data_IF_582639114146
#
_entry.id   IF_582639114146
#
_cell.length_a   1.000
_cell.length_b   1.000
_cell.length_c   1.000
_cell.angle_alpha   90.00
_cell.angle_beta   90.00
_cell.angle_gamma   90.00
#
_symmetry.space_group_name_H-M   'P 1'
#
loop_
_entity.id
_entity.type
_entity.pdbx_description
1 polymer ?
#
# COMPACT_ATOMS: atom_id res chain seq x y z
N UNK A 1 -33.20 12.16 0.20
CA UNK A 1 -33.08 10.53 1.37
C UNK A 1 -32.45 10.17 -0.06
N UNK A 2 -30.97 9.81 0.01
CA UNK A 2 -30.87 8.64 -0.79
C UNK A 2 -29.67 8.50 -0.39
N UNK A 3 -29.98 7.15 0.45
CA UNK A 3 -29.31 5.80 0.47
C UNK A 3 -27.54 5.90 1.02
N UNK A 4 -27.60 5.91 2.03
CA UNK A 4 -26.06 5.28 2.80
C UNK A 4 -26.25 4.03 2.26
N UNK A 5 -25.47 3.26 1.74
CA UNK A 5 -25.10 2.02 1.35
C UNK A 5 -24.79 1.85 -0.49
N UNK A 6 -23.13 2.26 -0.59
CA UNK A 6 -22.36 1.75 -2.14
C UNK A 6 -20.96 1.79 -1.58
N UNK A 7 -20.55 1.94 -0.10
CA UNK A 7 -19.32 1.21 -0.07
C UNK A 7 -19.07 -0.06 0.38
N UNK A 8 -18.18 -0.63 -1.04
CA UNK A 8 -17.87 -2.01 -1.65
C UNK A 8 -18.39 -2.38 -2.09
N UNK A 9 -18.01 -2.64 -3.13
CA UNK A 9 -18.41 -3.89 -4.85
C UNK A 9 -16.98 -3.94 -4.83
N UNK A 10 -15.80 -5.07 -3.68
CA UNK A 10 -14.90 -4.99 -4.19
C UNK A 10 -15.02 -6.32 -5.31
N UNK A 11 -15.06 -5.81 -6.66
CA UNK A 11 -14.99 -6.90 -7.85
C UNK A 11 -13.59 -7.80 -7.85
N UNK A 12 -13.58 -8.76 -7.15
CA UNK A 12 -12.35 -9.96 -6.82
C UNK A 12 -12.13 -10.44 -8.90
N UNK A 13 -11.52 -9.61 -8.93
CA UNK A 13 -11.07 -9.72 -10.45
C UNK A 13 -10.35 -11.06 -10.68
N UNK A 14 -10.41 -12.19 -11.49
CA UNK A 14 -9.41 -13.36 -11.45
C UNK A 14 -7.81 -12.18 -11.71
N UNK A 15 -6.85 -13.14 -10.60
CA UNK A 15 -5.33 -12.78 -10.62
C UNK A 15 -5.17 -13.27 -12.32
N UNK A 16 -4.84 -12.13 -12.76
CA UNK A 16 -4.17 -11.91 -13.92
C UNK A 16 -2.59 -12.17 -13.84
N UNK A 17 -1.76 -13.04 -14.12
CA UNK A 17 0.03 -13.52 -14.20
C UNK A 17 0.59 -12.09 -14.65
N UNK A 18 0.85 -11.32 -13.93
CA UNK A 18 1.82 -10.47 -14.40
C UNK A 18 1.35 -8.76 -14.14
N UNK A 19 0.05 -8.55 -13.53
CA UNK A 19 -0.50 -7.59 -12.47
C UNK A 19 0.89 -7.04 -11.66
N UNK A 20 1.00 -5.41 -12.16
CA UNK A 20 2.20 -4.87 -11.49
C UNK A 20 1.81 -4.13 -10.55
N UNK A 21 1.76 -4.00 -8.70
CA UNK A 21 1.41 -2.86 -8.23
C UNK A 21 1.95 -1.83 -7.94
N UNK A 22 1.80 -0.75 -8.97
CA UNK A 22 3.09 0.37 -8.90
C UNK A 22 3.04 0.79 -7.43
N UNK A 23 3.60 0.97 -6.65
CA UNK A 23 3.86 1.67 -5.10
C UNK A 23 5.30 2.71 -4.88
N UNK A 24 4.57 4.10 -3.98
CA UNK A 24 5.82 4.67 -3.46
C UNK A 24 6.51 4.45 -1.93
N UNK A 25 6.74 3.56 -2.03
CA UNK A 25 7.05 3.10 -0.58
C UNK A 25 8.73 3.18 -0.17
N UNK A 26 9.66 3.28 -1.37
CA UNK A 26 11.14 4.17 -1.27
C UNK A 26 10.61 5.68 -0.73
N UNK A 27 9.61 6.18 -1.98
CA UNK A 27 9.61 7.64 -1.38
C UNK A 27 9.29 7.57 0.07
N UNK A 28 8.24 7.32 0.64
CA UNK A 28 8.28 7.79 2.35
C UNK A 28 9.33 7.49 2.98
N UNK A 29 9.83 5.67 2.57
CA UNK A 29 10.73 4.94 3.63
C UNK A 29 12.15 5.91 3.65
N UNK A 30 12.56 6.59 3.09
CA UNK A 30 13.74 6.93 2.73
C UNK A 30 13.90 8.76 3.61
N UNK A 31 13.10 9.38 3.13
CA UNK A 31 12.90 10.55 4.16
C UNK A 31 12.96 10.12 6.16
N UNK A 32 12.31 8.79 6.32
CA UNK A 32 12.14 8.63 7.38
C UNK A 32 13.67 7.66 8.10
N UNK A 33 14.69 7.46 7.12
CA UNK A 33 15.45 6.88 7.55
C UNK A 33 15.63 5.88 7.51
N UNK A 34 14.37 5.07 6.83
CA UNK A 34 14.44 3.40 6.99
C UNK A 34 14.85 2.93 5.65
N UNK A 35 15.55 1.84 6.45
CA UNK A 35 16.14 0.97 5.34
C UNK A 35 15.30 0.01 4.71
N UNK A 36 14.96 -0.67 3.60
CA UNK A 36 13.89 -1.80 3.57
C UNK A 36 14.34 -3.32 4.56
N UNK A 37 15.51 -3.40 4.72
CA UNK A 37 15.80 -3.80 6.31
C UNK A 37 15.22 -3.32 7.35
N UNK A 38 15.29 -2.29 7.90
CA UNK A 38 14.33 -1.05 8.91
C UNK A 38 13.34 -1.77 8.88
N UNK A 39 12.63 -0.92 7.92
CA UNK A 39 11.01 -1.64 7.43
C UNK A 39 10.25 -2.83 7.79
N UNK A 40 11.30 -3.56 6.81
CA UNK A 40 10.97 -5.28 7.07
C UNK A 40 10.86 -5.72 8.81
N UNK A 41 11.88 -5.19 8.74
CA UNK A 41 11.88 -5.72 11.14
C UNK A 41 10.99 -5.14 11.64
N UNK A 42 10.26 -3.71 11.43
CA UNK A 42 9.06 -2.92 12.09
C UNK A 42 7.97 -3.64 11.23
N UNK A 43 7.75 -4.43 10.62
CA UNK A 43 6.49 -5.04 9.96
C UNK A 43 6.31 -6.67 10.30
N UNK A 44 7.44 -7.03 10.52
CA UNK A 44 7.83 -8.35 10.99
C UNK A 44 8.05 -9.14 9.41
N UNK A 45 8.30 -8.45 8.32
CA UNK A 45 8.68 -9.46 6.91
C UNK A 45 10.64 -9.30 6.53
N UNK A 46 10.92 -9.81 5.72
CA UNK A 46 12.18 -10.09 5.38
C UNK A 46 12.54 -8.65 4.49
N UNK A 47 13.74 -8.69 4.64
CA UNK A 47 13.98 -7.25 3.70
C UNK A 47 14.15 -8.03 1.91
N UNK A 48 14.04 -9.15 1.62
CA UNK A 48 13.55 -9.53 0.42
C UNK A 48 12.37 -9.42 0.05
N UNK A 49 11.34 -9.79 0.32
CA UNK A 49 10.43 -9.23 0.60
C UNK A 49 9.54 -7.90 0.61
N UNK A 50 10.03 -7.16 1.00
CA UNK A 50 10.09 -5.50 0.91
C UNK A 50 10.09 -5.46 -0.42
N UNK A 51 11.69 -5.87 -0.72
CA UNK A 51 12.45 -5.30 -1.82
C UNK A 51 11.12 -5.95 -3.26
N UNK A 52 11.37 -6.90 -3.04
CA UNK A 52 10.05 -7.23 -4.13
C UNK A 52 8.88 -6.67 -4.24
N UNK A 53 8.31 -6.14 -3.15
CA UNK A 53 6.79 -5.30 -3.17
C UNK A 53 7.76 -4.06 -3.89
N UNK A 54 8.29 -3.42 -3.47
CA UNK A 54 8.67 -2.41 -3.51
C UNK A 54 9.36 -2.21 -5.77
N UNK A 55 9.62 -3.60 -5.90
CA UNK A 55 9.95 -3.47 -7.39
C UNK A 55 9.29 -4.26 -7.85
N UNK A 56 7.73 -4.10 -7.05
CA UNK A 56 6.41 -4.50 -8.37
C UNK A 56 6.42 -6.02 -8.39
N UNK A 57 7.77 -7.08 -8.10
CA UNK A 57 7.61 -8.31 -8.29
C UNK A 57 7.24 -9.27 -7.76
N UNK A 58 5.84 -8.37 -6.84
CA UNK A 58 5.25 -9.12 -5.54
C UNK A 58 3.90 -8.40 -5.10
N UNK A 59 2.70 -8.38 -5.38
CA UNK A 59 1.69 -8.08 -4.81
C UNK A 59 1.26 -8.04 -3.50
N UNK A 60 1.40 -6.75 -2.20
CA UNK A 60 1.45 -7.69 -1.05
C UNK A 60 0.02 -8.15 -0.58
N UNK A 61 -0.11 -8.96 0.70
CA UNK A 61 -1.69 -8.77 1.06
C UNK A 61 -2.52 -7.81 1.38
N UNK A 62 -3.27 -7.23 1.93
CA UNK A 62 -4.27 -6.11 2.26
C UNK A 62 -3.37 -6.01 3.80
N UNK A 63 -3.03 -6.70 4.39
CA UNK A 63 -2.65 -7.04 5.82
C UNK A 63 -0.73 -6.54 5.87
N UNK A 64 0.15 -6.59 5.05
CA UNK A 64 1.02 -6.46 4.38
C UNK A 64 1.13 -4.61 3.91
N UNK A 65 0.13 -4.19 3.06
CA UNK A 65 -0.09 -3.06 2.68
C UNK A 65 -0.19 -1.75 3.49
N UNK A 66 -1.21 -2.23 4.75
CA UNK A 66 -1.74 -1.76 5.31
C UNK A 66 -0.62 -1.53 6.71
N UNK A 67 0.12 -2.66 7.02
CA UNK A 67 1.28 -2.50 7.74
C UNK A 67 2.14 -1.58 7.20
N UNK A 68 2.88 -1.56 6.23
CA UNK A 68 3.42 -0.71 5.75
C UNK A 68 3.08 0.90 5.71
N UNK A 69 1.70 0.95 5.10
CA UNK A 69 1.21 2.26 5.06
C UNK A 69 1.44 2.84 6.64
N UNK A 70 0.97 2.28 7.80
CA UNK A 70 1.29 2.41 9.14
C UNK A 70 2.63 2.46 9.55
N UNK A 71 3.52 1.78 8.87
CA UNK A 71 4.96 1.90 9.08
C UNK A 71 5.50 3.43 8.96
N UNK A 72 5.13 3.77 8.05
CA UNK A 72 5.20 5.09 7.33
C UNK A 72 4.65 6.19 7.54
N UNK A 73 3.52 6.60 8.25
CA UNK A 73 2.63 7.16 9.06
C UNK A 73 2.01 7.73 7.98
N UNK A 74 1.35 7.18 6.64
CA UNK A 74 0.70 7.86 5.64
C UNK A 74 -0.51 6.68 5.30
N UNK A 75 -1.41 7.23 4.10
CA UNK A 75 -2.66 6.59 3.77
C UNK A 75 -2.20 5.21 2.89
N UNK A 76 -3.09 4.43 2.93
CA UNK A 76 -2.30 2.85 1.79
C UNK A 76 -2.32 3.91 0.10
N UNK A 77 -3.79 4.49 0.59
CA UNK A 77 -3.97 4.98 -0.69
C UNK A 77 -2.76 6.11 -1.50
N UNK A 78 -2.16 6.69 -0.60
CA UNK A 78 -0.73 7.12 -1.15
C UNK A 78 0.16 6.48 -1.28
N UNK A 79 -0.20 5.32 -1.32
CA UNK A 79 1.76 4.76 -1.29
C UNK A 79 1.11 3.57 -2.16
N UNK A 80 0.09 3.12 -2.35
CA UNK A 80 -0.36 1.62 -3.47
C UNK A 80 -1.48 2.41 -4.53
N UNK A 81 -0.71 2.60 -5.88
CA UNK A 81 -1.67 2.83 -7.32
C UNK A 81 -2.70 1.87 -6.99
N UNK A 82 -3.91 2.04 -6.32
CA UNK A 82 -5.11 1.19 -6.12
C UNK A 82 -5.97 0.95 -7.47
N UNK A 83 -5.58 1.60 -7.87
CA UNK A 83 -7.08 1.46 -9.15
C UNK A 83 -6.13 1.69 -10.55
N UNK A 84 -5.06 1.86 -10.59
CA UNK A 84 -4.23 1.77 -11.48
C UNK A 84 -4.28 2.96 -12.53
N UNK A 85 -4.52 4.36 -12.18
CA UNK A 85 -4.68 5.32 -12.62
C UNK A 85 -3.00 6.27 -12.27
N UNK A 86 -2.23 5.92 -11.54
CA UNK A 86 -1.27 6.17 -11.00
C UNK A 86 -1.23 7.72 -10.09
N UNK A 87 -2.50 7.74 -9.77
CA UNK A 87 -3.00 8.93 -8.89
C UNK A 87 -3.02 8.26 -7.38
N UNK A 88 -1.98 8.96 -6.42
CA UNK A 88 -2.26 8.69 -5.31
C UNK A 88 -2.71 9.85 -4.30
N UNK A 89 -3.96 8.99 -4.43
CA UNK A 89 -4.67 10.55 -3.19
C UNK A 89 -5.97 9.96 -2.69
N UNK A 90 -5.60 10.23 -1.26
CA UNK A 90 -6.64 9.88 0.11
C UNK A 90 -8.36 10.78 -0.59
N UNK A 91 -9.24 10.56 -1.11
CA UNK A 91 -10.19 10.80 -1.44
C UNK A 91 -11.21 10.41 -0.35
N UNK A 92 -11.79 11.30 0.74
CA UNK A 92 -12.21 10.81 1.62
C UNK A 92 -11.61 10.05 2.75
N UNK A 93 -10.90 9.64 3.28
CA UNK A 93 -10.51 9.03 4.55
C UNK A 93 -9.89 10.11 5.61
N UNK A 94 -10.85 9.96 7.03
CA UNK A 94 -10.36 10.48 8.33
C UNK A 94 -9.34 9.41 8.44
N UNK A 95 -8.41 9.81 8.06
CA UNK A 95 -6.92 8.72 7.98
C UNK A 95 -6.16 9.64 9.58
N UNK A 96 -6.85 9.44 11.09
CA UNK A 96 -5.93 9.95 12.30
C UNK A 96 -4.17 9.17 12.03
N UNK A 97 -3.53 8.94 11.40
CA UNK A 97 -2.38 8.73 11.04
C UNK A 97 -1.31 9.97 12.07
N UNK A 98 -1.72 10.11 13.59
CA UNK A 98 -0.62 10.58 14.37
C UNK A 98 0.57 10.09 14.74
#
# INVERSE_FOLDING_TARGET
>A
MTNKNDCGKLKLTKKEEGEILNNRIEEYRKPLGLSQHRLGKKIGISRVSINKIETGKTIPTLKIANDIANALGVCMYQIFDLDGTGEYRCNNCDCGYS
#
